data_IF_150092364312
#
_entry.id   IF_150092364312
#
_cell.length_a   1.000
_cell.length_b   1.000
_cell.length_c   1.000
_cell.angle_alpha   90.00
_cell.angle_beta   90.00
_cell.angle_gamma   90.00
#
_symmetry.space_group_name_H-M   'P 1'
#
loop_
_entity.id
_entity.type
_entity.pdbx_description
1 polymer ?
#
# COMPACT_ATOMS: atom_id res chain seq x y z
N UNK A 1 18.24 -27.25 -31.41
CA UNK A 1 17.21 -26.67 -32.10
C UNK A 1 15.96 -27.01 -31.96
N UNK A 2 15.91 -28.51 -32.72
CA UNK A 2 14.69 -29.49 -33.44
C UNK A 2 13.60 -29.40 -32.37
N UNK A 3 13.84 -29.89 -30.87
CA UNK A 3 13.32 -30.19 -30.12
C UNK A 3 12.28 -28.90 -29.48
N UNK A 4 12.84 -27.70 -29.57
CA UNK A 4 11.98 -26.57 -29.64
C UNK A 4 11.02 -26.59 -30.10
N UNK A 5 10.49 -26.71 -31.74
CA UNK A 5 9.99 -26.79 -32.78
C UNK A 5 8.91 -27.78 -32.66
N UNK A 6 9.02 -28.89 -31.61
CA UNK A 6 8.01 -29.83 -31.74
C UNK A 6 7.43 -29.86 -30.51
N UNK A 7 7.65 -28.55 -29.81
CA UNK A 7 6.66 -28.33 -28.72
C UNK A 7 6.25 -27.00 -28.24
N UNK A 8 5.57 -26.51 -28.98
CA UNK A 8 5.38 -24.66 -29.04
C UNK A 8 4.92 -24.59 -27.52
N UNK A 9 4.59 -25.15 -26.65
CA UNK A 9 4.30 -24.49 -25.65
C UNK A 9 6.02 -23.82 -24.49
N UNK A 10 6.70 -24.88 -25.00
CA UNK A 10 8.57 -24.45 -24.58
C UNK A 10 8.77 -23.08 -25.29
N UNK A 11 8.17 -22.38 -26.06
CA UNK A 11 8.37 -21.24 -27.05
C UNK A 11 7.54 -20.32 -26.23
N UNK A 12 6.59 -20.67 -25.98
CA UNK A 12 5.34 -19.83 -25.17
C UNK A 12 6.18 -19.11 -23.79
N UNK A 13 6.38 -20.55 -23.29
CA UNK A 13 7.12 -20.12 -21.78
C UNK A 13 8.05 -19.34 -22.30
N UNK A 14 9.27 -19.77 -23.18
CA UNK A 14 10.57 -18.59 -23.28
C UNK A 14 9.88 -17.39 -23.53
N UNK A 15 8.90 -17.32 -24.77
CA UNK A 15 8.93 -15.88 -24.94
C UNK A 15 7.85 -15.16 -23.73
N UNK A 16 7.26 -15.74 -22.88
CA UNK A 16 6.37 -15.31 -22.00
C UNK A 16 7.83 -14.65 -20.44
N UNK A 17 8.57 -15.51 -20.52
CA UNK A 17 9.97 -14.90 -19.88
C UNK A 17 10.58 -13.90 -20.10
N UNK A 18 10.93 -13.92 -21.65
CA UNK A 18 11.65 -12.98 -21.94
C UNK A 18 10.80 -11.14 -21.91
N UNK A 19 9.41 -11.52 -22.15
CA UNK A 19 8.64 -10.65 -21.66
C UNK A 19 8.72 -9.85 -20.98
N UNK A 20 8.66 -10.71 -19.31
CA UNK A 20 8.30 -10.76 -17.72
C UNK A 20 9.62 -10.09 -17.91
N UNK A 21 10.63 -10.65 -18.08
CA UNK A 21 12.46 -9.60 -18.10
C UNK A 21 12.46 -8.92 -18.53
N UNK A 22 12.22 -8.74 -19.25
CA UNK A 22 12.12 -6.89 -20.37
C UNK A 22 11.54 -6.25 -19.51
N UNK A 23 10.02 -6.54 -19.45
CA UNK A 23 9.28 -5.55 -18.13
C UNK A 23 9.85 -4.93 -17.15
N UNK A 24 10.49 -5.94 -16.29
CA UNK A 24 11.02 -5.61 -15.17
C UNK A 24 12.35 -4.99 -15.09
N UNK A 25 13.44 -4.97 -16.21
CA UNK A 25 14.53 -4.75 -16.82
C UNK A 25 14.35 -3.12 -16.70
N UNK A 26 13.42 -2.43 -17.50
CA UNK A 26 13.34 -1.28 -18.67
C UNK A 26 12.24 -0.36 -18.05
N UNK A 27 11.30 -1.06 -17.82
CA UNK A 27 10.02 -0.48 -17.64
C UNK A 27 9.60 0.12 -15.84
N UNK A 28 9.98 -0.75 -15.11
CA UNK A 28 9.80 -0.74 -13.59
C UNK A 28 10.53 0.83 -12.92
N UNK A 29 9.48 1.50 -12.55
CA UNK A 29 10.12 2.43 -11.77
C UNK A 29 10.59 2.09 -10.12
N UNK A 30 11.74 3.28 -9.88
CA UNK A 30 12.11 3.05 -8.50
C UNK A 30 11.20 3.70 -7.43
N UNK A 31 10.81 2.26 -6.49
CA UNK A 31 9.63 2.78 -5.55
C UNK A 31 10.72 3.29 -3.99
N UNK A 32 10.14 4.58 -3.75
CA UNK A 32 10.73 4.99 -1.96
C UNK A 32 10.00 5.06 -1.54
N UNK A 33 9.81 4.65 -0.04
CA UNK A 33 9.13 4.47 1.25
C UNK A 33 9.42 5.09 2.24
N UNK A 34 8.74 6.00 2.91
CA UNK A 34 9.16 6.59 4.43
C UNK A 34 8.72 5.60 5.25
N UNK A 35 9.11 5.14 6.53
CA UNK A 35 7.96 4.18 7.42
C UNK A 35 8.73 5.16 8.13
N UNK A 36 7.34 5.81 9.71
CA UNK A 36 7.85 6.25 10.56
C UNK A 36 6.68 5.44 11.97
N UNK A 37 7.83 4.89 12.76
CA UNK A 37 7.29 4.28 13.81
C UNK A 37 6.66 5.15 14.95
N UNK A 38 5.32 5.93 15.37
CA UNK A 38 5.10 6.64 16.62
C UNK A 38 4.53 5.83 17.88
N UNK A 39 5.36 5.63 18.66
CA UNK A 39 5.55 4.79 19.41
C UNK A 39 4.31 5.77 20.71
N UNK A 40 3.48 5.50 20.96
CA UNK A 40 2.82 6.26 22.36
C UNK A 40 2.89 5.77 23.54
N UNK A 41 2.88 6.66 24.75
CA UNK A 41 3.34 5.69 26.18
C UNK A 41 1.77 5.11 26.82
N UNK A 42 2.12 3.44 25.90
CA UNK A 42 1.58 2.42 26.46
C UNK A 42 1.87 1.46 25.72
N UNK A 43 2.40 -0.04 25.83
CA UNK A 43 3.28 -0.71 25.47
C UNK A 43 2.27 -1.88 24.45
N UNK A 44 2.40 -2.49 23.42
CA UNK A 44 1.99 -3.48 22.81
C UNK A 44 0.69 -2.92 21.91
N UNK A 45 0.44 -2.98 20.50
CA UNK A 45 0.61 -3.11 19.63
C UNK A 45 -0.03 -4.74 19.37
N UNK A 46 -0.82 -4.74 20.84
CA UNK A 46 -1.14 -6.66 20.76
C UNK A 46 -3.09 -5.95 19.97
N UNK A 47 -2.85 -7.54 19.19
CA UNK A 47 -5.05 -7.81 18.95
C UNK A 47 -5.60 -7.02 20.06
N UNK A 48 -6.75 -6.17 20.01
CA UNK A 48 -7.63 -6.63 20.97
C UNK A 48 -7.49 -7.56 21.72
N UNK A 49 -6.87 -7.71 22.67
CA UNK A 49 -7.33 -8.92 23.75
C UNK A 49 -8.47 -8.19 24.79
N UNK A 50 -9.67 -8.58 24.98
CA UNK A 50 -10.44 -8.29 25.70
C UNK A 50 -9.95 -8.38 27.30
N UNK A 51 -9.08 -6.95 28.00
CA UNK A 51 -8.46 -7.20 28.95
C UNK A 51 -9.81 -6.53 29.80
N UNK A 52 -10.26 -7.99 30.47
CA UNK A 52 -11.28 -7.78 31.53
C UNK A 52 -11.03 -6.77 32.87
N UNK A 53 -9.58 -6.81 33.11
CA UNK A 53 -8.65 -5.52 34.31
C UNK A 53 -9.17 -4.42 33.81
N UNK A 54 -8.50 -3.93 32.38
CA UNK A 54 -8.84 -2.63 31.72
C UNK A 54 -10.23 -2.09 31.87
N UNK A 55 -11.41 -2.86 31.76
CA UNK A 55 -12.78 -2.60 32.12
C UNK A 55 -12.90 -2.03 33.99
N UNK A 56 -12.55 -2.98 34.68
CA UNK A 56 -13.05 -3.00 35.71
C UNK A 56 -12.09 -1.67 36.17
N UNK A 57 -10.97 -1.75 36.25
CA UNK A 57 -9.69 -0.48 36.72
C UNK A 57 -9.93 0.77 35.95
N UNK A 58 -11.10 1.02 35.06
CA UNK A 58 -11.70 2.63 34.50
C UNK A 58 -10.49 3.32 33.66
N UNK A 59 -9.64 2.59 32.78
CA UNK A 59 -8.82 3.32 31.96
C UNK A 59 -8.88 4.34 31.10
N UNK A 60 -8.99 5.33 31.66
CA UNK A 60 -8.95 6.57 31.35
C UNK A 60 -7.92 7.19 30.16
N UNK A 61 -7.47 6.27 29.27
CA UNK A 61 -6.45 6.68 28.35
C UNK A 61 -6.08 6.11 26.91
N UNK A 62 -7.05 4.33 27.07
CA UNK A 62 -6.70 3.24 26.26
C UNK A 62 -7.75 3.96 24.76
N UNK A 63 -9.26 4.05 25.65
CA UNK A 63 -9.85 4.82 24.02
C UNK A 63 -9.28 6.23 23.51
N UNK A 64 -8.60 7.12 23.84
CA UNK A 64 -8.16 8.64 23.24
C UNK A 64 -7.00 7.68 22.12
N UNK A 65 -6.31 6.72 22.77
CA UNK A 65 -5.60 6.08 21.74
C UNK A 65 -5.97 5.24 20.57
N UNK A 66 -6.82 4.92 21.00
CA UNK A 66 -7.74 4.20 19.12
C UNK A 66 -8.40 4.59 18.67
N UNK A 67 -9.34 5.93 19.11
CA UNK A 67 -9.83 7.14 18.50
C UNK A 67 -8.56 8.02 17.50
N UNK A 68 -7.64 8.02 18.22
CA UNK A 68 -6.34 8.54 17.12
C UNK A 68 -5.72 7.56 16.18
N UNK A 69 -5.94 6.56 16.64
CA UNK A 69 -5.39 5.63 15.35
C UNK A 69 -6.38 5.25 14.58
N UNK A 70 -7.69 4.98 14.55
CA UNK A 70 -8.52 5.48 13.80
C UNK A 70 -8.36 6.77 12.95
N UNK A 71 -8.74 7.79 13.53
CA UNK A 71 -8.47 8.86 12.83
C UNK A 71 -7.28 9.05 12.23
N UNK A 72 -5.98 8.91 12.74
CA UNK A 72 -5.05 8.44 11.62
C UNK A 72 -4.95 7.80 10.35
N UNK A 73 -5.54 6.50 10.60
CA UNK A 73 -5.94 5.35 9.39
C UNK A 73 -7.19 6.27 8.76
N UNK A 74 -8.23 7.04 8.86
CA UNK A 74 -9.31 7.11 8.29
C UNK A 74 -9.12 8.43 7.02
N UNK A 75 -10.41 8.17 6.57
CA UNK A 75 -10.57 8.74 4.62
C UNK A 75 -9.78 10.20 5.13
N UNK A 76 -10.58 11.06 6.56
CA UNK A 76 -10.62 12.21 6.61
C UNK A 76 -8.89 12.62 6.37
N UNK A 77 -8.40 11.91 7.02
CA UNK A 77 -6.89 12.24 7.34
C UNK A 77 -6.03 12.09 6.23
N UNK A 78 -6.48 11.26 4.88
CA UNK A 78 -5.89 10.93 3.87
C UNK A 78 -6.28 11.93 3.19
N UNK A 79 -7.69 12.71 3.22
CA UNK A 79 -8.17 13.89 2.37
C UNK A 79 -7.07 14.68 2.72
N UNK A 80 -6.93 15.15 3.74
CA UNK A 80 -6.10 15.92 4.60
C UNK A 80 -4.62 16.09 3.99
N UNK A 81 -4.26 15.31 4.08
CA UNK A 81 -3.14 15.02 3.79
C UNK A 81 -2.76 15.38 1.70
N UNK A 82 -3.88 14.46 1.09
CA UNK A 82 -3.67 14.81 0.10
C UNK A 82 -3.92 16.47 -0.68
N UNK A 83 -5.21 16.85 0.20
CA UNK A 83 -5.06 18.57 0.26
C UNK A 83 -3.31 19.46 0.66
N UNK A 84 -3.03 18.87 1.06
CA UNK A 84 -1.26 19.34 1.29
C UNK A 84 -0.35 19.04 0.76
N UNK A 85 -0.34 17.85 -0.02
CA UNK A 85 1.07 17.22 -0.47
C UNK A 85 0.78 16.78 -1.97
N UNK A 86 -0.82 16.64 -2.51
CA UNK A 86 -1.42 16.33 -3.99
C UNK A 86 -0.84 15.05 -3.83
N UNK A 87 -0.97 14.17 -3.20
CA UNK A 87 -0.79 12.67 -3.38
C UNK A 87 -1.44 12.21 -4.42
N UNK A 88 -2.55 12.35 -4.63
CA UNK A 88 -3.43 11.82 -6.10
C UNK A 88 -2.77 12.29 -7.47
N UNK A 89 -2.29 13.19 -7.41
CA UNK A 89 -0.97 13.88 -8.58
C UNK A 89 0.06 13.19 -8.86
N UNK A 90 0.55 13.21 -7.60
CA UNK A 90 2.26 12.69 -7.28
C UNK A 90 2.06 10.86 -7.94
N UNK A 91 0.82 9.92 -6.94
CA UNK A 91 1.06 8.50 -7.45
C UNK A 91 0.30 8.21 -8.59
N UNK A 92 0.22 9.45 -9.35
CA UNK A 92 -0.35 8.96 -11.05
C UNK A 92 -0.01 9.98 -12.15
N UNK A 93 1.58 10.06 -11.81
CA UNK A 93 2.52 10.81 -12.68
C UNK A 93 2.80 9.86 -13.63
N UNK A 94 3.46 10.56 -14.88
CA UNK A 94 3.60 10.02 -16.09
C UNK A 94 4.77 9.09 -16.20
N UNK A 95 5.75 9.40 -15.50
CA UNK A 95 6.82 8.77 -14.61
C UNK A 95 7.00 7.08 -14.36
N UNK A 96 6.13 7.28 -13.33
CA UNK A 96 5.40 6.04 -12.67
C UNK A 96 5.10 5.21 -13.49
N UNK A 97 5.62 3.61 -13.74
CA UNK A 97 5.53 2.34 -14.24
C UNK A 97 3.64 2.08 -14.62
N UNK A 98 3.28 1.34 -15.39
CA UNK A 98 1.71 1.97 -16.17
C UNK A 98 0.74 0.78 -14.98
N UNK A 99 1.61 -0.30 -14.91
CA UNK A 99 0.93 -1.27 -13.89
C UNK A 99 1.11 -0.72 -12.26
N UNK A 100 2.12 -0.23 -11.41
CA UNK A 100 2.35 0.45 -10.31
C UNK A 100 1.79 1.64 -9.94
N UNK A 101 1.38 2.03 -10.87
CA UNK A 101 0.81 3.87 -10.84
C UNK A 101 -0.55 4.04 -10.19
N UNK A 102 -0.87 4.84 -10.04
CA UNK A 102 -2.47 5.05 -9.42
C UNK A 102 -3.32 5.49 -10.23
N UNK A 103 -4.08 4.81 -11.05
CA UNK A 103 -5.28 4.58 -12.37
C UNK A 103 -5.50 6.14 -13.15
N UNK A 104 -5.78 7.09 -11.48
CA UNK A 104 -5.54 8.32 -12.43
C UNK A 104 -5.97 9.23 -11.24
N UNK A 105 -5.25 10.59 -11.00
CA UNK A 105 -5.73 11.51 -10.29
C UNK A 105 -7.66 11.67 -9.75
N UNK A 106 -8.42 11.67 -10.58
CA UNK A 106 -9.53 11.18 -10.20
C UNK A 106 -10.53 10.36 -9.69
N UNK A 107 -9.36 9.18 -9.64
CA UNK A 107 -10.14 7.77 -8.51
C UNK A 107 -11.18 8.32 -7.65
N UNK A 108 -12.51 7.19 -7.41
CA UNK A 108 -13.41 7.40 -6.22
C UNK A 108 -12.28 7.22 -5.07
N UNK A 109 -12.82 7.68 -4.06
CA UNK A 109 -12.18 7.92 -2.55
C UNK A 109 -11.68 6.73 -2.12
N UNK A 110 -12.97 5.70 -1.97
CA UNK A 110 -12.78 4.48 -1.34
C UNK A 110 -11.12 3.31 -2.24
N UNK A 111 -11.29 3.85 -3.23
CA UNK A 111 -9.39 3.23 -4.48
C UNK A 111 -8.76 3.95 -4.20
N UNK A 112 -8.52 5.11 -3.93
CA UNK A 112 -7.57 6.09 -3.49
C UNK A 112 -6.90 5.65 -1.87
N UNK A 113 -7.87 5.53 -1.41
CA UNK A 113 -7.74 5.19 0.07
C UNK A 113 -7.29 3.61 0.31
N UNK A 114 -7.87 2.67 -0.25
CA UNK A 114 -7.02 1.45 -0.75
C UNK A 114 -5.64 1.33 -1.11
N UNK A 115 -5.33 2.14 -2.33
CA UNK A 115 -4.16 2.33 -3.05
C UNK A 115 -2.66 2.35 -2.23
#
# INVERSE_FOLDING_TARGET
>A
MKQLIKHPYWLICLVAIVVFTFYQAILVTDRYVSTTHVVLNSPAVAAPSLDFGAILSGTSGSGDLLLLRDHLLSVDMLKKLDAQLGLRQHYSASDIDYFSRLKGADLPIEKFHKY
#
